data_IF_290840279039
#
_entry.id   IF_290840279039
#
_cell.length_a   1.000
_cell.length_b   1.000
_cell.length_c   1.000
_cell.angle_alpha   90.00
_cell.angle_beta   90.00
_cell.angle_gamma   90.00
#
_symmetry.space_group_name_H-M   'P 1'
#
loop_
_entity.id
_entity.type
_entity.pdbx_description
1 polymer ?
#
# COMPACT_ATOMS: atom_id res chain seq x y z
N UNK A 1 36.82 8.91 17.08
CA UNK A 1 35.57 8.85 15.87
C UNK A 1 37.24 8.65 15.04
N UNK A 2 37.04 7.53 13.93
CA UNK A 2 35.80 6.94 13.59
C UNK A 2 34.83 6.52 14.62
N UNK A 3 33.47 7.01 14.83
CA UNK A 3 32.68 6.46 15.29
C UNK A 3 31.32 5.29 14.15
N UNK A 4 32.07 4.53 13.05
CA UNK A 4 31.31 3.99 12.25
C UNK A 4 31.49 2.40 12.25
N UNK A 5 31.33 1.79 12.88
CA UNK A 5 31.00 0.33 12.82
C UNK A 5 30.28 -0.38 14.13
N UNK A 6 29.84 -0.25 14.92
CA UNK A 6 29.10 -0.89 16.24
C UNK A 6 27.35 -0.75 15.22
N UNK A 7 28.16 -1.86 15.02
CA UNK A 7 26.82 -2.99 15.44
C UNK A 7 26.93 -4.37 14.37
N UNK A 8 27.63 -5.05 14.93
CA UNK A 8 27.28 -6.78 14.40
C UNK A 8 27.42 -7.32 15.69
N UNK A 9 26.48 -7.97 16.31
CA UNK A 9 26.25 -8.93 17.44
C UNK A 9 25.64 -8.73 18.31
N UNK A 10 24.09 -8.23 18.26
CA UNK A 10 23.13 -9.04 19.78
C UNK A 10 23.02 -10.25 19.06
N UNK A 11 23.23 -11.10 19.83
CA UNK A 11 22.58 -12.37 19.84
C UNK A 11 21.58 -12.98 19.31
N UNK A 12 22.05 -14.11 18.02
CA UNK A 12 21.29 -14.86 17.22
C UNK A 12 20.26 -16.02 17.87
N UNK A 13 20.20 -15.58 18.97
CA UNK A 13 19.82 -16.92 20.50
C UNK A 13 18.69 -16.09 20.74
N UNK A 14 18.15 -14.98 20.88
CA UNK A 14 17.43 -14.24 21.25
C UNK A 14 16.76 -13.94 20.17
N UNK A 15 16.62 -14.87 18.87
CA UNK A 15 16.12 -15.09 17.53
C UNK A 15 15.64 -16.72 17.86
N UNK A 16 15.66 -17.24 18.59
CA UNK A 16 15.06 -18.47 18.78
C UNK A 16 14.08 -19.02 19.27
N UNK A 17 13.55 -17.37 19.56
CA UNK A 17 12.00 -17.87 20.57
C UNK A 17 10.41 -18.14 19.25
N UNK A 18 10.71 -18.84 18.33
CA UNK A 18 9.40 -18.93 17.46
C UNK A 18 10.11 -19.21 15.97
N UNK A 19 10.31 -20.64 15.57
CA UNK A 19 10.68 -21.65 14.40
C UNK A 19 9.71 -20.53 13.22
N UNK A 20 8.81 -20.01 13.65
CA UNK A 20 7.99 -19.57 12.55
C UNK A 20 8.28 -17.70 12.10
N UNK A 21 8.97 -17.02 13.07
CA UNK A 21 8.96 -15.75 12.85
C UNK A 21 10.25 -15.42 12.25
N UNK A 22 11.28 -17.06 12.15
CA UNK A 22 12.46 -16.57 11.04
C UNK A 22 12.38 -16.83 9.73
N UNK A 23 11.12 -18.28 9.59
CA UNK A 23 10.22 -17.95 8.04
C UNK A 23 9.80 -16.60 7.32
N UNK A 24 9.24 -16.32 8.27
CA UNK A 24 8.48 -14.97 7.98
C UNK A 24 9.59 -13.76 7.62
N UNK A 25 10.56 -13.42 8.90
CA UNK A 25 11.66 -12.38 8.23
C UNK A 25 12.85 -12.97 6.99
N UNK A 26 12.95 -14.44 7.17
CA UNK A 26 13.28 -14.78 5.93
C UNK A 26 13.06 -14.66 4.17
N UNK A 27 11.37 -14.60 4.62
CA UNK A 27 10.66 -14.33 3.32
C UNK A 27 10.68 -12.56 2.97
N UNK A 28 10.86 -12.20 4.03
CA UNK A 28 10.68 -10.66 4.26
C UNK A 28 12.21 -9.81 3.26
N UNK A 29 13.05 -10.75 4.22
CA UNK A 29 14.33 -9.93 2.78
C UNK A 29 14.62 -10.26 1.76
N UNK A 30 13.90 -11.24 1.34
CA UNK A 30 13.74 -11.84 -0.04
C UNK A 30 12.48 -10.85 -0.93
N UNK A 31 11.79 -10.10 -0.46
CA UNK A 31 10.88 -9.62 -0.73
C UNK A 31 11.21 -8.11 -1.34
N UNK A 32 12.00 -7.57 -0.50
CA UNK A 32 12.65 -6.04 -1.18
C UNK A 32 13.48 -6.11 -1.95
N UNK A 33 13.85 -7.42 -2.55
CA UNK A 33 14.45 -7.14 -4.24
C UNK A 33 13.73 -7.45 -5.12
N UNK A 34 12.79 -7.93 -5.42
CA UNK A 34 12.53 -8.56 -6.42
C UNK A 34 11.09 -8.12 -6.54
N UNK A 35 10.94 -6.60 -7.10
CA UNK A 35 9.20 -6.17 -7.46
C UNK A 35 8.65 -6.60 -7.78
N UNK A 36 8.69 -7.81 -8.54
CA UNK A 36 7.64 -8.74 -9.32
C UNK A 36 7.06 -9.61 -8.32
N UNK A 37 7.30 -10.01 -7.05
CA UNK A 37 6.55 -10.93 -6.25
C UNK A 37 5.78 -10.46 -5.37
N UNK A 38 5.21 -8.56 -4.89
CA UNK A 38 4.38 -8.40 -4.36
C UNK A 38 2.93 -8.66 -4.60
N UNK A 39 3.05 -8.97 -5.75
CA UNK A 39 1.57 -9.25 -6.62
C UNK A 39 0.92 -10.86 -6.10
N UNK A 40 2.21 -11.40 -6.01
CA UNK A 40 2.01 -12.40 -5.23
C UNK A 40 1.75 -12.57 -3.48
N UNK A 41 1.95 -12.10 -2.86
CA UNK A 41 1.88 -11.82 -1.60
C UNK A 41 0.64 -12.18 -1.36
N UNK A 42 -0.31 -12.74 -0.73
CA UNK A 42 -1.89 -12.89 -0.24
C UNK A 42 -1.52 -12.41 1.18
N UNK A 43 -1.56 -11.13 1.85
CA UNK A 43 -1.93 -10.98 2.89
C UNK A 43 -3.06 -11.73 3.38
N UNK A 44 -2.88 -12.03 4.35
CA UNK A 44 -4.08 -12.95 5.54
C UNK A 44 -5.32 -11.56 5.37
N UNK A 45 -6.02 -12.00 4.46
CA UNK A 45 -7.46 -11.06 4.52
C UNK A 45 -8.42 -11.75 5.58
N UNK A 46 -8.54 -10.68 6.94
CA UNK A 46 -9.46 -11.11 8.06
C UNK A 46 -11.24 -11.90 7.76
N UNK A 47 -11.33 -11.86 6.55
CA UNK A 47 -12.44 -12.65 5.86
C UNK A 47 -12.17 -12.00 4.59
N UNK A 48 -12.69 -12.88 3.62
CA UNK A 48 -12.56 -12.33 2.04
C UNK A 48 -13.86 -11.39 1.70
N UNK A 49 -13.70 -10.25 2.28
CA UNK A 49 -14.58 -9.65 1.25
C UNK A 49 -14.33 -8.82 -0.33
N UNK A 50 -15.61 -9.47 -0.74
CA UNK A 50 -15.46 -9.18 -1.81
C UNK A 50 -15.07 -7.86 -2.33
N UNK A 51 -15.21 -7.04 -1.84
CA UNK A 51 -15.00 -5.81 -2.28
C UNK A 51 -13.89 -5.09 -0.41
N UNK A 52 -13.54 -3.61 -0.94
CA UNK A 52 -12.48 -3.18 0.06
C UNK A 52 -13.76 -2.10 0.93
N UNK A 53 -13.64 -1.58 2.12
CA UNK A 53 -14.27 -0.84 2.75
C UNK A 53 -13.77 0.37 3.04
N UNK A 54 -12.30 0.31 3.13
CA UNK A 54 -11.67 1.73 3.48
C UNK A 54 -10.17 1.78 2.82
N UNK A 55 -10.42 2.74 2.41
CA UNK A 55 -8.65 2.52 1.32
C UNK A 55 -8.11 3.73 1.99
N UNK A 56 -6.47 3.29 2.01
CA UNK A 56 -5.53 4.53 2.69
C UNK A 56 -5.42 5.38 1.15
N UNK A 57 -5.25 6.42 0.74
CA UNK A 57 -4.63 7.26 -0.38
C UNK A 57 -3.27 7.64 -0.22
N UNK A 58 -2.48 6.69 -1.49
CA UNK A 58 -1.49 6.89 -1.85
C UNK A 58 -0.94 7.66 -2.61
N UNK A 59 -2.12 8.45 -3.38
CA UNK A 59 -0.74 9.08 -4.20
C UNK A 59 -2.62 10.33 -5.28
N UNK A 60 -2.32 11.09 -5.19
CA UNK A 60 -3.56 11.98 -6.03
C UNK A 60 -2.87 12.84 -7.01
N UNK A 61 -3.72 12.49 -8.55
CA UNK A 61 -3.08 12.89 -9.19
C UNK A 61 -4.43 13.87 -10.02
N UNK A 62 -3.86 15.41 -9.56
CA UNK A 62 -5.28 16.19 -9.91
C UNK A 62 -5.49 16.01 -11.71
N UNK A 63 -4.76 15.47 -12.65
CA UNK A 63 -4.66 15.88 -13.81
C UNK A 63 -5.31 14.13 -14.22
N UNK A 64 -5.31 13.28 -13.24
CA UNK A 64 -5.27 11.93 -13.61
C UNK A 64 -3.87 11.57 -14.77
N UNK A 65 -3.29 10.32 -14.61
CA UNK A 65 -2.19 9.94 -15.40
C UNK A 65 -2.09 10.65 -17.12
N UNK A 66 -0.88 10.20 -17.24
CA UNK A 66 -0.61 10.27 -18.52
C UNK A 66 -1.38 9.72 -20.05
N UNK A 67 -2.01 10.52 -20.57
CA UNK A 67 -3.43 10.17 -21.18
C UNK A 67 -2.45 8.86 -22.39
N UNK A 68 -3.21 7.61 -22.20
CA UNK A 68 -2.51 6.59 -22.87
C UNK A 68 -3.16 7.10 -24.61
N UNK A 69 -3.85 7.91 -24.96
CA UNK A 69 -4.66 8.44 -25.97
C UNK A 69 -5.04 9.71 -26.01
N UNK A 70 -4.66 10.41 -27.21
CA UNK A 70 -4.89 12.00 -27.29
C UNK A 70 -6.17 12.47 -26.48
N UNK A 71 -7.07 11.27 -27.05
CA UNK A 71 -8.73 12.15 -26.86
C UNK A 71 -8.74 11.28 -25.12
N UNK A 72 -8.39 11.41 -24.91
CA UNK A 72 -8.61 10.87 -22.67
C UNK A 72 -9.05 12.39 -22.09
N UNK A 73 -9.93 12.57 -21.60
CA UNK A 73 -10.42 13.91 -20.74
C UNK A 73 -9.21 13.40 -19.45
N UNK A 74 -8.44 14.41 -19.48
CA UNK A 74 -7.94 14.37 -17.99
C UNK A 74 -9.10 14.73 -17.01
N UNK A 75 -8.81 13.72 -15.96
CA UNK A 75 -9.57 13.50 -14.65
C UNK A 75 -8.98 13.73 -13.44
N UNK A 76 -9.56 14.08 -12.16
CA UNK A 76 -8.74 13.68 -11.17
C UNK A 76 -8.76 12.25 -10.61
N UNK A 77 -7.63 11.67 -10.10
CA UNK A 77 -7.24 10.14 -9.60
C UNK A 77 -6.85 10.22 -8.83
N UNK A 78 -7.36 9.15 -7.63
CA UNK A 78 -6.43 8.63 -6.10
C UNK A 78 -6.21 7.04 -7.07
N UNK A 79 -4.63 7.41 -6.35
CA UNK A 79 -4.47 6.11 -6.29
C UNK A 79 -4.37 5.60 -4.82
N UNK A 80 -5.13 4.15 -4.50
CA UNK A 80 -4.94 3.62 -3.08
C UNK A 80 -4.90 2.33 -2.37
N UNK A 81 -4.52 1.77 -1.75
CA UNK A 81 -4.55 0.46 -1.38
C UNK A 81 -5.67 0.03 -0.42
N UNK A 82 -6.43 -0.52 0.12
CA UNK A 82 -7.40 -1.41 0.87
C UNK A 82 -6.82 -1.78 2.40
N UNK A 83 -7.51 -1.21 3.19
CA UNK A 83 -6.74 -1.69 4.75
C UNK A 83 -7.27 -2.98 4.81
N UNK A 84 -8.03 -3.56 4.30
CA UNK A 84 -8.57 -5.14 4.76
C UNK A 84 -7.75 -6.19 4.36
N UNK A 85 -7.50 -5.86 2.30
CA UNK A 85 -7.44 -7.45 1.75
C UNK A 85 -6.04 -6.41 0.83
N UNK A 86 -5.60 -5.34 1.12
CA UNK A 86 -4.30 -4.42 0.55
C UNK A 86 -4.43 -4.54 -0.53
N UNK A 87 -5.80 -4.44 -1.70
CA UNK A 87 -6.52 -4.50 -2.94
C UNK A 87 -5.75 -3.32 -3.26
N UNK A 88 -4.79 -3.07 -4.40
CA UNK A 88 -4.52 -1.84 -4.98
C UNK A 88 -5.59 -1.09 -5.93
N UNK A 89 -5.76 0.04 -5.91
CA UNK A 89 -6.70 0.77 -6.97
C UNK A 89 -6.65 1.94 -7.15
N UNK A 90 -7.49 2.33 -8.45
CA UNK A 90 -7.59 3.63 -8.83
C UNK A 90 -9.09 4.03 -8.45
N UNK A 91 -9.30 5.43 -8.32
CA UNK A 91 -10.72 5.79 -7.67
C UNK A 91 -10.76 7.43 -7.83
N UNK A 92 -11.85 7.67 -8.10
CA UNK A 92 -11.98 9.35 -8.79
C UNK A 92 -12.48 9.87 -7.05
N UNK A 93 -12.15 11.33 -6.86
CA UNK A 93 -12.29 11.85 -6.01
C UNK A 93 -13.94 12.99 -6.39
N UNK A 94 -14.47 12.97 -4.80
CA UNK A 94 -15.82 13.97 -5.37
C UNK A 94 -15.18 14.95 -5.86
N UNK A 95 -16.14 15.81 -6.43
CA UNK A 95 -16.04 16.96 -6.97
C UNK A 95 -15.62 18.26 -6.18
N UNK A 96 -14.44 18.52 -6.80
CA UNK A 96 -13.77 19.96 -5.71
C UNK A 96 -12.90 19.13 -4.53
N UNK A 97 -13.25 18.16 -4.06
CA UNK A 97 -12.07 17.44 -3.34
C UNK A 97 -10.77 17.21 -3.63
N UNK A 98 -10.36 17.53 -2.75
CA UNK A 98 -8.54 17.11 -2.70
C UNK A 98 -8.21 16.36 -1.66
N UNK A 99 -8.02 15.05 -1.56
CA UNK A 99 -7.58 14.09 -1.24
C UNK A 99 -5.95 13.96 -0.55
N UNK A 100 -6.19 13.87 0.82
CA UNK A 100 -4.71 14.13 1.24
C UNK A 100 -4.30 12.95 1.30
N UNK A 101 -2.75 12.56 0.78
CA UNK A 101 -2.28 11.66 1.12
C UNK A 101 -1.92 10.81 2.33
N UNK A 102 -1.66 9.80 2.51
CA UNK A 102 -2.06 8.91 3.90
C UNK A 102 -3.31 8.89 4.50
N UNK A 103 -4.53 9.44 3.97
CA UNK A 103 -5.69 9.73 4.51
C UNK A 103 -6.49 8.37 4.37
N UNK A 104 -7.05 8.14 5.29
CA UNK A 104 -8.08 6.93 5.43
C UNK A 104 -9.52 7.46 4.78
N UNK A 105 -10.02 6.59 3.42
CA UNK A 105 -11.11 7.00 2.84
C UNK A 105 -12.33 5.79 3.12
N UNK A 106 -13.28 5.95 3.06
CA UNK A 106 -14.49 5.24 3.66
C UNK A 106 -14.73 5.23 1.29
N UNK A 107 -14.88 4.15 1.62
CA UNK A 107 -14.93 3.39 0.03
C UNK A 107 -15.81 1.98 -0.47
N UNK A 108 -16.91 1.49 0.99
CA UNK A 108 -17.97 1.01 0.80
C UNK A 108 -19.38 1.27 0.02
N UNK A 109 -20.35 0.50 0.33
CA UNK A 109 -21.93 0.72 0.15
C UNK A 109 -22.91 2.10 0.41
N UNK A 110 -22.05 2.61 1.58
CA UNK A 110 -22.96 4.04 2.17
C UNK A 110 -22.19 4.87 1.59
N UNK A 111 -22.96 6.12 2.19
CA UNK A 111 -22.28 7.49 1.67
C UNK A 111 -20.96 7.89 1.74
N UNK A 112 -19.92 8.47 1.24
CA UNK A 112 -18.71 8.68 1.14
C UNK A 112 -18.30 9.97 0.74
N UNK A 113 -17.37 10.95 1.94
CA UNK A 113 -16.64 12.14 1.92
C UNK A 113 -16.20 12.70 0.96
N UNK A 114 -15.56 11.42 0.60
CA UNK A 114 -14.09 11.77 -0.41
C UNK A 114 -13.85 11.37 -1.27
N UNK A 115 -14.32 10.05 -1.86
CA UNK A 115 -14.34 9.11 -3.01
C UNK A 115 -15.63 9.31 -3.41
N UNK A 116 -15.95 9.69 -4.77
CA UNK A 116 -17.00 9.36 -5.77
C UNK A 116 -17.05 7.87 -5.63
N UNK A 117 -16.15 7.03 -6.49
CA UNK A 117 -16.29 5.90 -6.83
C UNK A 117 -14.84 5.33 -7.27
N UNK A 118 -14.74 3.66 -6.73
CA UNK A 118 -13.90 3.07 -7.09
C UNK A 118 -13.52 2.47 -8.90
N UNK A 119 -12.53 2.63 -9.43
CA UNK A 119 -12.53 2.62 -10.91
C UNK A 119 -12.28 1.40 -11.52
N UNK A 120 -10.67 1.13 -10.35
CA UNK A 120 -10.79 -0.57 -10.71
C UNK A 120 -9.58 -0.69 -9.78
N UNK A 121 -9.70 -2.02 -10.14
CA UNK A 121 -8.30 -3.10 -9.60
C UNK A 121 -7.28 -2.38 -10.14
N UNK A 122 -5.96 -2.15 -9.83
CA UNK A 122 -4.86 -2.17 -10.60
C UNK A 122 -3.27 -2.96 -9.98
N UNK A 123 -2.34 -3.27 -10.77
CA UNK A 123 -1.30 -4.43 -10.37
C UNK A 123 -0.29 -3.16 -9.70
N UNK A 124 0.65 -3.67 -9.17
CA UNK A 124 2.18 -2.89 -8.56
C UNK A 124 2.96 -1.76 -9.64
N UNK A 125 3.20 -2.20 -10.65
CA UNK A 125 3.77 -1.82 -11.88
C UNK A 125 2.97 -0.31 -12.86
N UNK A 126 1.68 -0.77 -12.09
CA UNK A 126 0.62 0.89 -12.57
C UNK A 126 1.12 1.73 -11.60
N UNK A 127 1.22 1.74 -10.52
CA UNK A 127 1.30 2.72 -9.55
C UNK A 127 2.44 3.87 -9.93
N UNK A 128 2.18 4.90 -9.65
CA UNK A 128 2.90 6.22 -9.58
C UNK A 128 4.30 6.06 -8.86
N UNK A 129 5.30 6.75 -9.36
CA UNK A 129 6.30 6.39 -8.27
C UNK A 129 6.10 7.23 -7.17
N UNK A 130 5.61 8.12 -6.58
CA UNK A 130 5.29 8.73 -5.28
C UNK A 130 4.26 7.43 -4.66
N UNK A 131 3.12 6.88 -5.41
CA UNK A 131 2.05 5.68 -4.73
C UNK A 131 3.04 4.97 -4.50
N UNK A 132 4.09 4.22 -5.23
CA UNK A 132 4.85 2.83 -5.12
C UNK A 132 5.56 3.14 -3.55
N UNK A 133 5.90 4.03 -3.02
CA UNK A 133 7.19 5.02 -2.31
C UNK A 133 6.42 4.90 -1.00
N UNK A 134 5.15 5.31 -1.25
CA UNK A 134 3.92 5.71 -0.27
C UNK A 134 3.92 4.46 0.81
N UNK A 135 3.15 3.08 -0.92
CA UNK A 135 2.79 2.03 -0.65
C UNK A 135 3.77 0.91 0.89
N UNK A 136 4.99 1.38 0.60
CA UNK A 136 6.43 0.83 1.33
C UNK A 136 6.25 1.27 2.55
N UNK A 137 6.19 2.32 2.61
CA UNK A 137 5.82 2.97 3.84
C UNK A 137 4.63 2.67 4.61
N UNK A 138 3.66 2.65 4.02
CA UNK A 138 2.03 2.00 4.76
C UNK A 138 2.04 0.42 5.17
N UNK A 139 3.16 -0.14 4.24
CA UNK A 139 2.77 -2.11 4.83
C UNK A 139 3.84 -1.65 5.61
N UNK A 140 4.99 -1.00 5.88
CA UNK A 140 5.80 -1.26 6.97
C UNK A 140 5.38 -0.59 8.39
N UNK A 141 4.73 0.25 8.47
CA UNK A 141 3.85 0.95 9.56
C UNK A 141 2.72 -0.56 9.83
N UNK A 142 2.21 -1.12 8.77
CA UNK A 142 1.07 -2.18 9.64
C UNK A 142 2.05 -3.25 10.17
N UNK A 143 2.95 -3.77 9.64
CA UNK A 143 3.54 -4.61 10.58
C UNK A 143 4.50 -4.32 11.87
N UNK A 144 4.89 -2.91 11.82
CA UNK A 144 5.41 -2.12 13.16
C UNK A 144 3.79 -2.33 14.33
N UNK A 145 2.64 -2.40 14.13
CA UNK A 145 1.87 -2.06 14.99
C UNK A 145 1.19 -3.35 15.77
N UNK A 146 1.25 -4.70 14.97
CA UNK A 146 1.06 -6.02 15.25
C UNK A 146 2.23 -6.53 16.21
N UNK A 147 2.69 -5.85 16.89
CA UNK A 147 3.96 -6.31 18.15
C UNK A 147 3.67 -5.35 19.62
N UNK A 148 2.12 -4.72 19.88
CA UNK A 148 1.74 -4.14 21.36
C UNK A 148 0.92 -4.83 22.01
#
# INVERSE_FOLDING_TARGET
MDPDNIEKNVDLDYLLGNVQKARAAKRISQVINESETIDSVSFPCVSPPKKEEVAIVLDYLPYGRAPESKSSKKQPLVQGVGEACFFLMEMTPKEGVVPAVGARVYIGTGERDVIDHVNRRIKYHQLSNAAKQRLYLEIRRGFLFTHQ
#
